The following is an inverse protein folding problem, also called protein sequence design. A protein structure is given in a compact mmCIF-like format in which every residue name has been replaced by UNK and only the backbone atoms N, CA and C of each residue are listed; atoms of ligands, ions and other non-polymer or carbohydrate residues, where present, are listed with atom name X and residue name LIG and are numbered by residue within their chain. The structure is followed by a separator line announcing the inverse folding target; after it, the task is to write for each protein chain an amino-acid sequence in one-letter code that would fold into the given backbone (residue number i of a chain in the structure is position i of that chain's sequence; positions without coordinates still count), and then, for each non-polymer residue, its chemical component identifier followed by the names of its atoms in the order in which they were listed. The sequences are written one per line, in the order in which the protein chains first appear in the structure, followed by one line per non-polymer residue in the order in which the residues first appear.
data_IF_808992781975
#
_entry.id   IF_808992781975
#
_cell.length_a   1.000
_cell.length_b   1.000
_cell.length_c   1.000
_cell.angle_alpha   90.00
_cell.angle_beta   90.00
_cell.angle_gamma   90.00
#
_symmetry.space_group_name_H-M   'P 1'
#
loop_
_entity.id
_entity.type
_entity.pdbx_description
1 polymer ?
#
# COMPACT_ATOMS: atom_id res chain seq x y z
N UNK A 1 -13.58 -3.18 -49.94
CA UNK A 1 -13.43 -3.09 -49.16
C UNK A 1 -14.41 -3.17 -48.11
N UNK A 2 -14.19 -3.35 -46.90
CA UNK A 2 -14.33 -4.19 -45.88
C UNK A 2 -15.68 -2.88 -45.24
N UNK A 3 -17.02 -3.28 -45.26
CA UNK A 3 -17.83 -2.43 -44.60
C UNK A 3 -17.77 -2.04 -43.07
N UNK A 4 -18.74 -0.56 -43.17
CA UNK A 4 -18.26 -0.28 -41.57
C UNK A 4 -19.16 -0.77 -40.46
N UNK A 5 -19.65 -1.93 -41.23
CA UNK A 5 -20.84 -2.77 -40.34
C UNK A 5 -19.62 -3.37 -39.67
N UNK A 6 -18.34 -4.10 -40.19
CA UNK A 6 -17.59 -5.27 -38.93
C UNK A 6 -16.94 -4.24 -38.00
N UNK A 7 -16.92 -2.31 -38.23
CA UNK A 7 -16.42 -1.86 -36.73
C UNK A 7 -17.11 -2.08 -35.25
N UNK A 8 -18.48 -2.59 -35.78
CA UNK A 8 -20.00 -2.40 -34.55
C UNK A 8 -19.78 -3.68 -34.55
N UNK A 9 -19.43 -4.64 -33.49
CA UNK A 9 -19.48 -6.14 -33.21
C UNK A 9 -21.24 -6.09 -32.86
N UNK A 10 -21.70 -7.48 -32.96
CA UNK A 10 -23.13 -7.69 -32.61
C UNK A 10 -23.72 -6.82 -31.97
N UNK A 11 -24.70 -6.92 -31.83
CA UNK A 11 -25.72 -6.29 -30.71
C UNK A 11 -25.37 -6.48 -29.51
N UNK A 12 -25.41 -8.08 -28.98
CA UNK A 12 -25.39 -9.01 -28.10
C UNK A 12 -23.61 -8.43 -27.86
N UNK A 13 -22.85 -8.26 -28.24
CA UNK A 13 -21.09 -8.31 -28.09
C UNK A 13 -21.72 -7.10 -27.47
N UNK A 14 -21.76 -6.25 -27.59
CA UNK A 14 -22.19 -4.85 -27.39
C UNK A 14 -22.31 -4.60 -25.87
N UNK A 15 -23.59 -5.48 -25.92
CA UNK A 15 -24.61 -5.51 -24.34
C UNK A 15 -23.67 -6.49 -23.21
N UNK A 16 -22.82 -7.77 -23.69
CA UNK A 16 -22.05 -7.90 -23.03
C UNK A 16 -20.49 -7.04 -22.13
N UNK A 17 -20.11 -6.68 -23.44
CA UNK A 17 -18.94 -5.63 -23.21
C UNK A 17 -19.68 -4.15 -21.86
N UNK A 18 -20.84 -3.91 -22.09
CA UNK A 18 -21.28 -2.58 -21.13
C UNK A 18 -21.86 -3.53 -20.18
N UNK A 19 -22.29 -4.74 -20.24
CA UNK A 19 -22.90 -5.36 -18.72
C UNK A 19 -21.50 -5.52 -17.60
N UNK A 20 -20.47 -6.09 -18.32
CA UNK A 20 -18.81 -6.63 -17.69
C UNK A 20 -19.11 -5.57 -17.57
N UNK A 21 -18.35 -4.45 -18.34
CA UNK A 21 -17.83 -2.87 -17.94
C UNK A 21 -18.29 -2.01 -16.51
N UNK A 22 -19.60 -2.69 -16.71
CA UNK A 22 -20.79 -1.57 -15.51
C UNK A 22 -20.38 -2.49 -14.19
N UNK A 23 -20.49 -4.12 -14.31
CA UNK A 23 -20.27 -4.78 -12.69
C UNK A 23 -18.62 -4.69 -12.50
N UNK A 24 -17.68 -4.43 -13.71
CA UNK A 24 -15.86 -4.36 -12.87
C UNK A 24 -16.69 -2.66 -12.44
N UNK A 25 -16.55 -1.84 -13.19
CA UNK A 25 -16.93 -0.67 -11.97
C UNK A 25 -17.63 -0.29 -10.90
N UNK A 26 -19.07 -0.96 -10.85
CA UNK A 26 -19.51 -0.68 -9.57
C UNK A 26 -18.60 -1.79 -8.78
N UNK A 27 -18.17 -2.98 -8.71
CA UNK A 27 -17.46 -3.82 -7.57
C UNK A 27 -16.42 -3.04 -7.09
N UNK A 28 -15.22 -2.16 -8.50
CA UNK A 28 -14.54 -1.58 -8.25
C UNK A 28 -14.81 0.07 -7.00
N UNK A 29 -15.78 0.33 -7.71
CA UNK A 29 -16.79 1.72 -6.77
C UNK A 29 -16.58 1.08 -5.26
N UNK A 30 -17.58 -0.39 -5.12
CA UNK A 30 -17.77 -0.53 -3.96
C UNK A 30 -16.32 -0.88 -3.18
N UNK A 31 -15.10 -1.40 -3.59
CA UNK A 31 -14.03 -1.53 -3.43
C UNK A 31 -13.55 -0.39 -2.19
N UNK A 32 -13.65 0.23 -3.43
CA UNK A 32 -12.98 1.85 -2.95
C UNK A 32 -14.21 2.59 -1.94
N UNK A 33 -15.20 2.54 -2.11
CA UNK A 33 -16.47 2.71 -1.05
C UNK A 33 -15.81 2.40 0.51
N UNK A 34 -16.34 1.06 0.50
CA UNK A 34 -15.85 0.00 1.96
C UNK A 34 -14.25 0.66 2.62
N UNK A 35 -13.28 0.73 1.51
CA UNK A 35 -12.23 1.23 2.10
C UNK A 35 -12.06 2.10 2.77
N UNK A 36 -12.87 3.62 1.88
CA UNK A 36 -12.41 4.85 2.89
C UNK A 36 -13.95 4.73 3.84
N UNK A 37 -14.53 3.55 4.60
CA UNK A 37 -15.35 3.40 5.49
C UNK A 37 -14.42 3.03 6.84
N UNK A 38 -13.00 2.66 7.12
CA UNK A 38 -12.45 2.30 8.24
C UNK A 38 -12.11 3.92 8.36
N UNK A 39 -12.63 4.87 9.48
CA UNK A 39 -12.26 5.73 9.97
C UNK A 39 -12.77 5.87 10.98
N UNK A 40 -12.59 4.70 11.95
CA UNK A 40 -12.87 4.52 13.41
C UNK A 40 -11.85 3.71 14.12
N UNK A 41 -10.40 3.48 13.90
CA UNK A 41 -9.98 3.10 15.12
C UNK A 41 -9.77 4.36 16.03
N UNK A 42 -9.87 4.14 16.82
CA UNK A 42 -9.63 5.14 18.17
C UNK A 42 -8.03 5.50 17.85
N UNK A 43 -8.08 6.92 17.65
CA UNK A 43 -6.46 7.95 17.51
C UNK A 43 -4.95 7.03 17.87
N UNK A 44 -5.20 5.89 17.84
CA UNK A 44 -3.66 4.96 18.00
C UNK A 44 -2.68 5.62 16.97
N UNK A 45 -2.19 7.00 17.48
CA UNK A 45 -0.86 7.93 17.02
C UNK A 45 0.01 6.81 16.20
N UNK A 46 -0.19 6.11 15.09
CA UNK A 46 0.58 5.53 13.94
C UNK A 46 1.53 6.29 12.94
N UNK A 47 2.66 5.99 13.10
CA UNK A 47 3.57 6.12 12.41
C UNK A 47 3.01 6.89 11.04
N UNK A 48 3.11 7.97 10.13
CA UNK A 48 2.78 8.49 8.62
C UNK A 48 3.58 7.34 8.14
N UNK A 49 2.66 7.15 6.80
CA UNK A 49 2.87 6.63 5.21
C UNK A 49 3.13 6.87 4.17
N UNK A 50 4.23 6.56 3.50
CA UNK A 50 4.74 7.58 2.10
C UNK A 50 3.23 7.85 1.14
N UNK A 51 3.20 9.11 0.76
CA UNK A 51 2.30 9.35 0.47
C UNK A 51 1.92 8.44 -1.10
N UNK A 52 2.72 8.06 -1.69
CA UNK A 52 2.52 6.89 -2.27
C UNK A 52 1.61 5.73 -2.11
N UNK A 53 1.31 5.41 -0.34
CA UNK A 53 0.65 3.98 -0.35
C UNK A 53 -0.75 4.13 -0.66
N UNK A 54 -1.03 3.22 -2.08
CA UNK A 54 -2.41 2.74 -2.10
C UNK A 54 -3.44 2.05 -1.54
N UNK A 55 -4.73 2.02 -1.54
CA UNK A 55 -5.58 1.70 -0.61
C UNK A 55 -5.54 0.14 -0.19
N UNK A 56 -5.31 -0.44 -1.34
CA UNK A 56 -5.79 -1.85 -1.70
C UNK A 56 -4.96 -2.48 -1.54
N UNK A 57 -4.16 -2.01 -2.47
CA UNK A 57 -2.14 -2.87 -2.95
C UNK A 57 -1.40 -2.06 -1.94
N UNK A 58 -1.60 -0.96 -1.08
CA UNK A 58 -0.37 -0.27 0.53
C UNK A 58 0.42 0.08 -0.75
N UNK A 59 1.83 -0.48 -0.24
CA UNK A 59 3.47 -0.35 -0.58
C UNK A 59 3.89 -1.50 -1.31
N UNK A 60 2.74 -2.11 -1.66
CA UNK A 60 2.88 -3.34 -2.76
C UNK A 60 4.33 -2.88 -4.20
N UNK A 61 4.10 -1.80 -4.28
CA UNK A 61 4.34 -0.81 -5.70
C UNK A 61 5.71 -0.20 -5.33
N UNK A 62 5.61 0.69 -4.33
CA UNK A 62 6.87 1.13 -4.07
C UNK A 62 7.79 0.08 -3.94
N UNK A 63 7.55 -0.88 -3.08
CA UNK A 63 8.28 -1.94 -2.71
C UNK A 63 8.83 -2.87 -3.63
N UNK A 64 8.29 -3.04 -4.70
CA UNK A 64 8.68 -4.06 -5.74
C UNK A 64 9.14 -3.32 -7.36
N UNK A 65 8.72 -1.98 -7.09
CA UNK A 65 9.68 -1.49 -8.20
C UNK A 65 11.13 -0.61 -7.53
N UNK A 66 11.36 -0.36 -6.21
CA UNK A 66 12.41 -0.32 -5.44
C UNK A 66 13.23 -1.55 -5.24
N UNK A 67 12.72 -3.01 -5.50
CA UNK A 67 12.98 -4.19 -5.34
C UNK A 67 15.08 -4.43 -4.72
N UNK A 68 15.74 -3.96 -6.34
CA UNK A 68 17.03 -3.96 -5.90
C UNK A 68 17.88 -2.67 -5.49
N UNK A 69 16.89 -1.70 -4.92
CA UNK A 69 17.57 -0.85 -4.40
C UNK A 69 16.56 -0.17 -2.68
N UNK A 70 16.42 -2.04 -2.28
CA UNK A 70 15.45 -1.40 -1.22
C UNK A 70 15.76 -0.72 0.17
N UNK A 71 17.15 -0.55 0.31
CA UNK A 71 17.34 0.43 1.41
C UNK A 71 17.63 1.23 0.99
N UNK A 72 18.20 2.24 -0.35
CA UNK A 72 18.53 3.08 -0.72
C UNK A 72 16.72 4.11 -0.13
N UNK A 73 15.33 3.35 -0.82
CA UNK A 73 14.12 3.86 -0.85
C UNK A 73 13.83 3.86 0.53
N UNK A 74 14.32 2.85 1.38
CA UNK A 74 13.98 3.34 2.91
C UNK A 74 14.51 4.18 3.40
N UNK A 75 15.87 4.52 3.25
CA UNK A 75 16.66 5.69 3.13
C UNK A 75 16.15 7.05 2.86
N UNK A 76 15.85 7.10 1.40
CA UNK A 76 15.00 8.24 1.05
C UNK A 76 13.35 8.61 1.33
N UNK A 77 12.76 7.53 2.08
CA UNK A 77 11.46 7.95 2.93
C UNK A 77 11.95 8.34 3.87
N UNK A 78 13.31 7.93 4.66
CA UNK A 78 13.32 8.33 6.16
C UNK A 78 13.57 9.82 5.86
N UNK A 79 14.66 9.97 5.21
CA UNK A 79 14.40 11.51 4.67
C UNK A 79 13.57 12.67 4.74
N UNK A 80 12.39 12.04 3.66
CA UNK A 80 11.22 12.83 3.53
C UNK A 80 10.39 12.84 4.99
N UNK A 81 10.24 11.95 6.13
CA UNK A 81 10.03 12.40 7.42
C UNK A 81 10.75 12.63 7.86
N UNK A 82 11.71 13.37 8.22
CA UNK A 82 12.51 13.98 9.04
C UNK A 82 13.35 13.11 9.70
N UNK A 83 13.63 12.18 9.46
CA UNK A 83 14.25 10.72 9.79
C UNK A 83 13.24 10.63 10.97
N UNK A 84 11.77 10.94 11.46
CA UNK A 84 11.18 10.40 12.19
C UNK A 84 10.83 8.89 12.16
N UNK A 85 10.17 7.94 12.75
CA UNK A 85 9.76 7.11 12.83
C UNK A 85 8.42 7.18 11.26
N UNK A 86 8.39 5.76 10.77
CA UNK A 86 7.17 6.04 9.49
C UNK A 86 6.90 4.37 9.28
N UNK A 87 6.04 4.20 8.42
CA UNK A 87 5.30 3.25 7.99
C UNK A 87 5.40 2.51 6.88
N UNK A 88 5.26 1.52 6.38
CA UNK A 88 5.05 1.04 4.79
C UNK A 88 4.35 -0.56 5.27
N UNK A 89 3.62 -1.10 4.71
CA UNK A 89 2.47 -2.00 4.13
C UNK A 89 2.33 -2.89 3.35
N UNK A 90 2.79 -4.23 3.19
CA UNK A 90 2.83 -5.45 1.91
C UNK A 90 1.71 -6.24 2.40
N UNK A 91 0.42 -6.20 0.99
CA UNK A 91 -0.53 -7.30 1.52
C UNK A 91 -0.17 -8.61 2.25
N UNK A 92 -0.71 -8.99 3.17
CA UNK A 92 -0.52 -10.80 3.26
C UNK A 92 0.83 -10.15 4.55
N UNK A 93 1.77 -9.42 4.21
CA UNK A 93 2.55 -8.91 5.53
C UNK A 93 2.15 -8.21 6.63
N UNK A 94 2.96 -8.50 8.13
CA UNK A 94 2.41 -7.56 9.11
C UNK A 94 3.14 -6.27 8.53
N UNK A 95 2.60 -5.10 8.87
CA UNK A 95 3.26 -3.64 8.98
C UNK A 95 4.46 -3.65 9.24
N UNK A 96 5.25 -2.57 8.90
CA UNK A 96 6.80 -2.49 9.28
C UNK A 96 6.75 -0.99 9.67
N UNK A 97 7.08 -0.60 10.75
CA UNK A 97 7.87 0.91 11.27
C UNK A 97 9.05 0.49 11.03
N UNK A 98 10.10 1.91 10.54
CA UNK A 98 10.78 1.93 9.92
C UNK A 98 11.42 3.19 11.02
N UNK A 99 12.69 2.77 11.64
CA UNK A 99 13.59 3.62 12.14
C UNK A 99 14.84 3.98 11.72
N UNK A 100 15.19 5.31 11.63
CA UNK A 100 16.57 5.87 10.54
C UNK A 100 17.70 6.40 11.54
N UNK A 101 16.68 6.70 13.06
CA UNK A 101 17.98 7.57 13.98
C UNK A 101 18.73 6.88 15.23
N UNK A 102 19.62 7.13 15.36
CA UNK A 102 20.83 6.73 16.45
C UNK A 102 19.69 6.84 17.73
N UNK A 103 19.19 7.74 18.08
CA UNK A 103 18.09 8.26 19.52
C UNK A 103 17.68 6.68 19.06
N UNK A 104 16.28 6.64 17.99
CA UNK A 104 15.12 6.02 17.84
C UNK A 104 15.66 4.45 18.15
N UNK A 105 16.71 4.02 17.46
CA UNK A 105 17.31 2.65 18.03
C UNK A 105 17.64 2.54 19.63
N UNK A 106 18.72 3.35 20.12
CA UNK A 106 18.95 3.11 21.26
C UNK A 106 17.26 2.84 21.87
N UNK A 107 16.61 3.99 21.69
CA UNK A 107 15.28 3.86 22.58
C UNK A 107 14.66 2.17 22.55
N UNK A 108 14.73 1.83 21.07
CA UNK A 108 13.69 0.74 20.89
C UNK A 108 14.64 -0.31 21.20
N UNK A 109 16.28 -0.19 21.23
CA UNK A 109 16.82 -1.72 20.86
C UNK A 109 17.18 -2.06 22.76
N UNK A 110 17.31 -0.60 23.34
CA UNK A 110 18.14 -0.89 24.63
C UNK A 110 17.22 -0.26 25.93
N UNK A 111 16.52 0.93 25.40
CA UNK A 111 15.61 1.04 26.45
C UNK A 111 14.05 0.26 26.52
N UNK A 112 13.68 0.15 25.80
CA UNK A 112 12.68 -1.08 25.97
C UNK A 112 12.91 -2.34 24.67
N UNK A 113 13.32 -2.77 25.76
CA UNK A 113 14.65 -4.28 25.07
C UNK A 113 13.25 -5.05 25.64
N UNK A 114 12.36 -5.10 26.51
CA UNK A 114 11.35 -5.91 26.99
C UNK A 114 10.10 -5.87 26.44
N UNK A 115 9.95 -4.76 25.80
CA UNK A 115 8.78 -4.32 24.51
C UNK A 115 8.97 -4.94 23.07
N UNK A 116 10.13 -4.72 22.53
CA UNK A 116 11.03 -5.07 21.39
C UNK A 116 11.70 -6.14 21.40
N UNK A 117 10.88 -6.96 21.52
CA UNK A 117 12.17 -8.65 21.90
C UNK A 117 12.77 -8.83 20.93
N UNK A 118 13.83 -9.27 21.06
CA UNK A 118 14.94 -10.17 20.11
C UNK A 118 14.02 -11.14 19.40
N UNK A 119 14.05 -11.26 17.81
CA UNK A 119 13.96 -12.47 17.16
C UNK A 119 14.44 -13.85 17.50
N UNK A 120 14.01 -14.62 17.69
CA UNK A 120 15.05 -16.26 17.69
C UNK A 120 16.60 -15.92 17.20
N UNK A 121 17.57 -15.98 18.30
CA UNK A 121 19.07 -16.07 17.96
C UNK A 121 19.55 -17.36 17.40
N UNK A 122 19.42 -17.32 16.11
CA UNK A 122 19.64 -18.30 15.21
C UNK A 122 20.94 -19.37 15.74
#
# INVERSE_FOLDING_TARGET
MKSVTELFGDRNDVRVIVAAAVTVISGLSLLLHKSKRSKTVEARKLPPMPRTTLQILKNILDAGGNAERFHDWLNEQSIEFDNRPWMFAIPGRPATIVLSSPEMFEDVLVTQDDIFLRGPVG
#
